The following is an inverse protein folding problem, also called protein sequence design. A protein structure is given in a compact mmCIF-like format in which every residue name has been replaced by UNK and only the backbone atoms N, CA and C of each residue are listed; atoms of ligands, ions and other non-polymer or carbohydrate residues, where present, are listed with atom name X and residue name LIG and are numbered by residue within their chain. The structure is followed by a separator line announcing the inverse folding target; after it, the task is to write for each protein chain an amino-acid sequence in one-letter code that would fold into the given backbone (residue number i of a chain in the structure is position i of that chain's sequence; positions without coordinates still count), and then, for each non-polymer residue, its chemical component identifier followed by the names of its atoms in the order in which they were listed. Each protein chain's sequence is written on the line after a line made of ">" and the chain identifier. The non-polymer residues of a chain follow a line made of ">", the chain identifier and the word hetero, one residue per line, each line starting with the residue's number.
data_IF_255716806028
#
_entry.id   IF_255716806028
#
_cell.length_a   1.000
_cell.length_b   1.000
_cell.length_c   1.000
_cell.angle_alpha   90.00
_cell.angle_beta   90.00
_cell.angle_gamma   90.00
#
_symmetry.space_group_name_H-M   'P 1'
#
loop_
_entity.id
_entity.type
_entity.pdbx_description
1 polymer ?
#
# COMPACT_ATOMS: atom_id res chain seq x y z
N UNK A 1 -14.87 13.18 -49.64
CA UNK A 1 -15.38 12.74 -47.92
C UNK A 1 -14.48 11.96 -47.44
N UNK A 2 -13.81 12.76 -46.61
CA UNK A 2 -12.95 11.78 -45.57
C UNK A 2 -13.48 11.69 -44.02
N UNK A 3 -13.75 9.99 -43.99
CA UNK A 3 -13.97 9.64 -42.72
C UNK A 3 -13.23 9.58 -42.07
N UNK A 4 -13.15 10.18 -41.18
CA UNK A 4 -12.34 10.57 -39.90
C UNK A 4 -12.08 9.07 -38.78
N UNK A 5 -10.95 8.25 -39.42
CA UNK A 5 -10.54 7.27 -38.41
C UNK A 5 -11.10 7.68 -36.82
N UNK A 6 -11.70 6.73 -36.20
CA UNK A 6 -12.05 6.88 -34.89
C UNK A 6 -10.57 6.95 -34.21
N UNK A 7 -10.82 7.86 -33.02
CA UNK A 7 -9.37 8.16 -31.93
C UNK A 7 -9.34 6.91 -30.99
N UNK A 8 -8.81 5.90 -31.96
CA UNK A 8 -8.54 4.72 -31.01
C UNK A 8 -7.93 4.99 -29.32
N UNK A 9 -7.01 5.85 -29.39
CA UNK A 9 -6.54 6.22 -28.19
C UNK A 9 -7.81 7.10 -27.12
N UNK A 10 -8.32 7.92 -27.51
CA UNK A 10 -9.70 8.50 -26.59
C UNK A 10 -10.64 7.17 -26.16
N UNK A 11 -10.90 6.26 -27.29
CA UNK A 11 -12.13 4.83 -26.99
C UNK A 11 -10.97 3.69 -25.96
N UNK A 12 -9.32 3.66 -26.19
CA UNK A 12 -8.94 3.29 -24.86
C UNK A 12 -9.00 4.11 -23.67
N UNK A 13 -8.40 5.27 -23.31
CA UNK A 13 -8.67 6.49 -22.48
C UNK A 13 -9.76 5.81 -21.91
N UNK A 14 -11.20 6.10 -22.36
CA UNK A 14 -12.52 5.69 -22.23
C UNK A 14 -13.02 4.14 -21.50
N UNK A 15 -12.29 3.37 -21.80
CA UNK A 15 -12.35 2.02 -21.30
C UNK A 15 -11.55 1.73 -20.40
N UNK A 16 -10.39 2.01 -20.04
CA UNK A 16 -9.32 2.05 -18.84
C UNK A 16 -9.80 2.95 -17.72
N UNK A 17 -10.39 4.41 -17.93
CA UNK A 17 -11.48 5.28 -17.28
C UNK A 17 -12.67 4.31 -16.58
N UNK A 18 -13.16 3.82 -17.32
CA UNK A 18 -14.81 3.02 -16.80
C UNK A 18 -14.27 1.74 -15.62
N UNK A 19 -13.04 0.92 -16.15
CA UNK A 19 -12.98 0.36 -15.49
C UNK A 19 -12.12 0.32 -14.04
N UNK A 20 -11.46 1.62 -13.75
CA UNK A 20 -11.12 2.19 -12.52
C UNK A 20 -12.07 3.04 -11.83
N UNK A 21 -13.47 2.83 -12.11
CA UNK A 21 -14.30 3.70 -11.31
C UNK A 21 -15.23 3.17 -10.42
N UNK A 22 -14.94 1.25 -10.83
CA UNK A 22 -15.92 0.44 -9.71
C UNK A 22 -15.33 -0.86 -9.26
N UNK A 23 -14.27 -0.31 -8.22
CA UNK A 23 -13.87 -1.54 -7.91
C UNK A 23 -13.52 -0.84 -6.27
N UNK A 24 -14.81 -1.71 -5.10
CA UNK A 24 -15.13 -0.52 -3.86
C UNK A 24 -14.13 -2.10 -3.05
N UNK A 25 -13.34 -2.40 -3.10
CA UNK A 25 -12.50 -2.91 -2.00
C UNK A 25 -10.83 -2.48 -1.61
N UNK A 26 -10.57 -2.86 -0.32
CA UNK A 26 -8.87 -2.17 0.38
C UNK A 26 -7.74 -2.60 -0.69
N UNK A 27 -7.40 -1.47 -1.30
CA UNK A 27 -5.97 -1.94 -2.00
C UNK A 27 -4.76 -1.49 -1.00
N UNK A 28 -3.64 -2.78 -1.67
CA UNK A 28 -2.12 -2.41 -0.86
C UNK A 28 -1.59 -1.23 -1.51
N UNK A 29 -0.60 -0.22 -0.79
CA UNK A 29 0.50 0.68 -1.62
C UNK A 29 1.48 0.00 -2.30
N UNK A 30 1.25 -1.87 -2.02
CA UNK A 30 2.76 -2.16 -2.29
C UNK A 30 2.29 -2.87 -3.58
N UNK A 31 3.14 -3.39 -4.58
CA UNK A 31 2.42 -4.22 -5.68
C UNK A 31 3.57 -4.66 -6.90
N UNK A 32 3.22 -5.71 -7.70
CA UNK A 32 4.71 -5.71 -8.64
C UNK A 32 3.78 -6.66 -9.55
N UNK A 33 4.03 -6.10 -10.83
CA UNK A 33 3.36 -6.79 -12.33
C UNK A 33 4.33 -6.83 -13.70
N UNK A 34 4.35 -7.68 -14.36
CA UNK A 34 4.74 -7.66 -15.41
C UNK A 34 4.01 -8.49 -16.56
N UNK A 35 3.64 -7.37 -17.80
CA UNK A 35 3.03 -7.85 -18.76
C UNK A 35 4.14 -7.42 -19.99
N UNK A 36 3.83 -8.16 -21.18
CA UNK A 36 4.54 -8.73 -22.73
C UNK A 36 3.43 -8.69 -23.64
N UNK A 37 4.14 -8.00 -24.43
CA UNK A 37 3.22 -7.82 -25.80
C UNK A 37 4.08 -7.26 -27.23
N UNK A 38 3.64 -7.25 -28.42
CA UNK A 38 4.14 -7.50 -29.56
C UNK A 38 4.02 -5.88 -30.31
N UNK A 39 5.20 -5.60 -30.45
CA UNK A 39 5.28 -4.21 -30.76
C UNK A 39 6.00 -3.96 -32.15
N UNK A 40 5.67 -3.20 -32.86
CA UNK A 40 6.34 -3.01 -34.10
C UNK A 40 7.89 -3.08 -34.22
N UNK A 41 8.34 -3.08 -33.27
CA UNK A 41 10.01 -3.47 -32.98
C UNK A 41 10.71 -4.71 -32.44
N UNK A 42 9.40 -5.36 -31.75
CA UNK A 42 9.74 -6.63 -31.09
C UNK A 42 8.82 -6.61 -30.04
N UNK A 43 9.27 -7.92 -29.30
CA UNK A 43 8.59 -8.08 -27.65
C UNK A 43 9.02 -7.06 -26.63
N UNK A 44 8.01 -6.14 -25.93
CA UNK A 44 8.53 -5.26 -25.55
C UNK A 44 7.82 -5.90 -23.83
N UNK A 45 8.64 -5.91 -22.74
CA UNK A 45 8.41 -6.28 -21.61
C UNK A 45 8.28 -5.27 -20.33
N UNK A 46 6.87 -5.08 -19.94
CA UNK A 46 7.01 -4.35 -18.64
C UNK A 46 6.61 -4.72 -17.66
N UNK A 47 7.36 -3.98 -16.89
CA UNK A 47 7.28 -4.24 -15.05
C UNK A 47 7.28 -3.01 -14.61
N UNK A 48 6.07 -3.15 -13.30
CA UNK A 48 5.61 -2.25 -12.69
C UNK A 48 5.93 -2.44 -11.22
N UNK A 49 6.39 -1.86 -10.58
CA UNK A 49 6.96 -2.44 -9.21
C UNK A 49 6.47 -0.82 -7.95
N UNK A 50 5.31 -0.82 -7.20
CA UNK A 50 5.17 0.38 -6.35
C UNK A 50 5.83 -0.10 -5.04
N UNK A 51 6.03 0.52 -4.13
CA UNK A 51 6.17 0.55 -2.85
C UNK A 51 5.33 2.18 -2.59
N UNK A 52 5.04 2.03 -1.08
CA UNK A 52 3.99 2.71 -0.14
C UNK A 52 5.43 4.51 -0.50
N UNK A 53 4.13 5.69 -0.57
CA UNK A 53 4.70 6.90 -0.57
C UNK A 53 3.74 7.94 -0.59
N UNK A 54 4.06 8.89 0.33
CA UNK A 54 3.00 9.90 0.25
C UNK A 54 2.13 10.86 -0.77
N UNK A 55 3.01 10.84 -1.95
CA UNK A 55 3.05 11.42 -3.42
C UNK A 55 3.68 10.49 -4.33
N UNK A 56 2.67 10.36 -5.51
CA UNK A 56 3.24 10.08 -6.42
C UNK A 56 5.11 10.16 -7.04
N UNK A 57 5.46 9.85 -7.00
CA UNK A 57 6.92 9.15 -7.28
C UNK A 57 7.14 8.10 -8.44
N UNK A 58 7.08 9.05 -9.66
CA UNK A 58 7.26 7.90 -10.82
C UNK A 58 8.64 8.00 -11.56
N UNK A 59 9.21 6.86 -11.50
CA UNK A 59 10.49 6.49 -12.22
C UNK A 59 10.40 5.80 -13.41
N UNK A 60 10.30 6.17 -14.18
CA UNK A 60 10.89 5.77 -15.77
C UNK A 60 11.79 5.03 -16.35
N UNK A 61 12.35 3.72 -16.85
CA UNK A 61 13.34 3.17 -17.24
C UNK A 61 12.89 2.22 -18.64
N UNK A 62 13.09 3.22 -19.91
CA UNK A 62 12.87 2.35 -21.27
C UNK A 62 14.40 2.60 -21.98
N UNK A 63 14.30 1.15 -22.41
CA UNK A 63 14.96 0.92 -23.32
C UNK A 63 15.31 2.50 -24.45
N UNK A 64 16.23 2.28 -25.38
CA UNK A 64 16.71 3.34 -25.84
C UNK A 64 15.55 3.44 -27.20
N UNK A 65 14.91 2.35 -27.61
CA UNK A 65 14.26 2.19 -28.76
C UNK A 65 12.44 3.19 -28.23
N UNK A 66 12.43 2.78 -27.12
CA UNK A 66 10.79 2.98 -26.53
C UNK A 66 10.92 4.69 -25.78
N UNK A 67 12.37 5.28 -25.90
CA UNK A 67 12.41 7.05 -25.24
C UNK A 67 11.33 7.54 -25.60
N UNK A 68 11.16 7.96 -26.96
CA UNK A 68 9.93 8.54 -27.78
C UNK A 68 8.40 8.12 -26.99
N UNK A 69 8.40 7.21 -27.00
CA UNK A 69 7.04 7.08 -25.91
C UNK A 69 6.74 7.35 -24.64
N UNK A 70 7.93 8.22 -23.63
CA UNK A 70 7.98 8.28 -22.39
C UNK A 70 6.92 9.22 -22.19
N UNK A 71 6.63 10.49 -22.91
CA UNK A 71 5.30 10.87 -22.27
C UNK A 71 4.04 10.88 -21.86
N UNK A 72 3.78 9.84 -23.26
CA UNK A 72 2.77 8.90 -23.06
C UNK A 72 2.70 8.02 -22.35
N UNK A 73 3.66 7.26 -22.11
CA UNK A 73 3.91 6.07 -20.70
C UNK A 73 3.46 6.73 -19.87
N UNK A 74 4.27 7.96 -19.01
CA UNK A 74 3.80 8.79 -17.98
C UNK A 74 2.87 9.16 -17.94
N UNK A 75 1.83 9.51 -18.86
CA UNK A 75 0.71 10.16 -18.26
C UNK A 75 -0.65 9.15 -18.23
N UNK A 76 -0.08 7.88 -19.04
CA UNK A 76 -1.20 6.68 -18.94
C UNK A 76 -0.76 6.06 -17.31
N UNK A 77 -0.02 6.00 -17.34
CA UNK A 77 0.53 5.57 -15.60
C UNK A 77 0.38 6.93 -14.63
N UNK A 78 0.30 8.08 -14.61
CA UNK A 78 0.26 9.21 -13.98
C UNK A 78 -1.49 9.34 -13.73
N UNK A 79 -2.16 8.54 -14.72
CA UNK A 79 -3.52 8.53 -14.64
C UNK A 79 -4.51 7.46 -13.78
N UNK A 80 -3.75 6.77 -13.93
CA UNK A 80 -3.83 5.27 -13.25
C UNK A 80 -3.62 5.37 -11.66
N UNK A 81 -2.54 5.68 -10.67
CA UNK A 81 -2.25 5.65 -9.93
C UNK A 81 -1.98 7.09 -9.64
N UNK A 82 -2.45 7.41 -8.20
CA UNK A 82 -2.29 8.84 -7.67
C UNK A 82 -1.36 9.25 -6.28
N UNK A 83 -0.93 7.99 -6.28
CA UNK A 83 0.08 7.67 -5.03
C UNK A 83 1.29 6.76 -5.19
N UNK A 84 2.42 6.58 -4.05
CA UNK A 84 3.44 5.70 -4.11
C UNK A 84 4.65 5.61 -4.84
N UNK A 85 5.47 5.31 -4.67
CA UNK A 85 6.66 5.53 -5.47
C UNK A 85 6.60 3.78 -6.22
N UNK A 86 6.36 4.35 -7.56
CA UNK A 86 6.19 3.76 -8.93
C UNK A 86 7.42 3.61 -9.76
N UNK A 87 8.24 2.20 -10.02
CA UNK A 87 9.27 2.17 -10.87
C UNK A 87 8.72 1.36 -12.03
N UNK A 88 8.21 1.94 -13.45
CA UNK A 88 8.38 1.31 -14.59
C UNK A 88 9.45 1.14 -15.25
N UNK A 89 9.68 -0.19 -15.81
CA UNK A 89 10.95 -1.04 -16.67
C UNK A 89 10.22 -1.41 -17.48
N UNK A 90 10.80 -0.86 -18.89
CA UNK A 90 10.33 -1.31 -20.47
C UNK A 90 11.53 -1.82 -20.91
N UNK A 91 11.62 -3.38 -21.53
CA UNK A 91 12.95 -3.65 -22.30
C UNK A 91 12.30 -4.22 -23.33
N UNK A 92 12.80 -4.09 -24.99
CA UNK A 92 13.04 -4.66 -25.68
C UNK A 92 13.42 -5.90 -25.90
N UNK A 93 13.01 -7.15 -26.19
CA UNK A 93 13.53 -7.95 -26.90
C UNK A 93 13.84 -8.53 -28.67
N UNK A 94 14.31 -7.73 -29.07
CA UNK A 94 14.48 -8.15 -30.54
C UNK A 94 13.69 -9.04 -30.84
N UNK A 95 12.88 -9.12 -31.98
CA UNK A 95 12.18 -10.27 -32.73
C UNK A 95 14.04 -10.51 -33.67
N UNK A 96 13.81 -11.70 -33.79
CA UNK A 96 14.99 -12.34 -34.23
C UNK A 96 14.85 -12.61 -35.83
N UNK A 97 13.83 -11.68 -36.32
CA UNK A 97 14.18 -11.32 -38.00
C UNK A 97 14.01 -9.78 -38.14
N UNK A 98 14.76 -9.35 -37.60
CA UNK A 98 15.10 -7.82 -38.29
C UNK A 98 15.50 -7.95 -39.85
N UNK A 99 14.96 -8.11 -40.45
CA UNK A 99 15.19 -7.83 -41.76
C UNK A 99 16.06 -6.26 -41.96
N UNK A 100 17.02 -6.36 -41.62
CA UNK A 100 17.92 -5.14 -41.92
C UNK A 100 18.12 -4.89 -42.85
N UNK A 101 17.80 -3.85 -44.12
CA UNK A 101 17.81 -3.66 -44.58
C UNK A 101 19.05 -2.79 -44.99
N UNK A 102 19.90 -3.44 -47.01
CA UNK A 102 20.76 -2.48 -46.65
C UNK A 102 20.47 -1.30 -47.96
N UNK A 103 20.64 -0.11 -47.25
CA UNK A 103 20.80 1.34 -47.79
C UNK A 103 21.91 1.09 -49.14
N UNK A 104 20.97 0.43 -50.27
CA UNK A 104 22.11 0.87 -52.28
C UNK A 104 22.41 2.24 -51.88
N UNK A 105 22.09 3.59 -51.44
CA UNK A 105 22.52 4.76 -51.70
C UNK A 105 24.18 4.85 -51.33
N UNK A 106 24.25 4.51 -49.59
CA UNK A 106 25.01 4.52 -48.66
C UNK A 106 26.19 3.27 -49.11
N UNK A 107 25.79 1.80 -49.72
CA UNK A 107 26.91 0.89 -49.90
C UNK A 107 27.81 1.46 -51.16
N UNK A 108 26.83 2.24 -52.10
CA UNK A 108 27.48 2.66 -53.46
C UNK A 108 28.45 3.48 -53.04
N UNK A 109 28.16 5.03 -52.24
CA UNK A 109 29.38 5.66 -51.95
C UNK A 109 30.34 4.89 -51.04
N UNK A 110 30.41 4.18 -50.11
CA UNK A 110 31.36 3.28 -49.78
C UNK A 110 32.29 2.57 -50.24
N UNK A 111 31.72 2.00 -51.24
CA UNK A 111 32.03 1.22 -52.57
C UNK A 111 32.92 2.20 -53.63
N UNK A 112 32.74 3.70 -54.07
CA UNK A 112 33.41 4.04 -54.49
C UNK A 112 34.92 4.60 -53.90
N UNK A 113 34.38 5.79 -52.43
CA UNK A 113 35.46 5.59 -51.93
C UNK A 113 36.18 4.76 -51.49
N UNK A 114 36.36 3.45 -51.22
CA UNK A 114 37.51 2.12 -51.09
C UNK A 114 38.19 2.19 -52.79
N UNK A 115 37.52 2.46 -53.96
CA UNK A 115 38.33 2.36 -54.88
C UNK A 115 39.43 3.81 -55.17
N UNK A 116 39.14 4.90 -54.71
CA UNK A 116 40.32 5.69 -54.91
C UNK A 116 40.91 5.60 -54.12
N UNK A 117 40.72 4.97 -52.52
CA UNK A 117 41.86 4.55 -51.07
C UNK A 117 42.55 3.30 -52.15
N UNK A 118 42.11 2.44 -52.85
CA UNK A 118 42.82 1.43 -53.53
C UNK A 118 43.64 2.17 -54.85
N UNK A 119 43.19 3.15 -55.52
CA UNK A 119 43.43 3.38 -56.32
C UNK A 119 45.33 4.70 -55.99
N UNK A 120 45.18 5.25 -54.73
CA UNK A 120 45.98 6.22 -54.22
C UNK A 120 47.04 5.51 -53.13
N UNK A 121 46.65 4.43 -52.65
CA UNK A 121 47.80 2.96 -51.80
C UNK A 121 47.78 1.58 -52.55
N UNK A 122 48.62 1.29 -52.71
CA UNK A 122 48.86 -0.06 -53.37
C UNK A 122 49.04 -1.52 -52.44
N UNK A 123 49.31 -0.90 -51.37
CA UNK A 123 49.01 -1.56 -50.07
C UNK A 123 47.59 -1.94 -49.41
N UNK A 124 46.74 -1.15 -49.65
CA UNK A 124 45.78 -1.34 -49.19
C UNK A 124 44.81 -2.16 -49.98
N UNK A 125 44.06 -3.19 -48.95
CA UNK A 125 43.18 -4.37 -49.15
C UNK A 125 41.74 -4.02 -49.05
N UNK A 126 40.85 -3.96 -50.12
CA UNK A 126 39.57 -4.15 -50.22
C UNK A 126 38.71 -4.75 -48.41
N UNK A 127 37.98 -3.25 -48.02
CA UNK A 127 37.18 -4.12 -46.91
C UNK A 127 36.12 -5.45 -47.55
N UNK A 128 36.05 -6.10 -46.19
CA UNK A 128 35.20 -7.05 -45.79
C UNK A 128 34.31 -7.10 -46.01
N UNK A 129 33.25 -8.02 -46.70
CA UNK A 129 31.49 -7.46 -46.44
C UNK A 129 31.03 -7.28 -45.07
N UNK A 130 32.04 -8.02 -43.82
CA UNK A 130 31.80 -7.69 -42.50
C UNK A 130 31.97 -6.63 -42.42
N UNK A 131 33.12 -5.98 -42.44
CA UNK A 131 33.46 -4.57 -42.38
C UNK A 131 32.29 -3.50 -43.18
N UNK A 132 31.98 -4.15 -44.06
CA UNK A 132 31.16 -2.79 -44.60
C UNK A 132 29.94 -2.63 -44.06
N UNK A 133 29.10 -3.94 -43.51
CA UNK A 133 27.89 -4.06 -43.37
C UNK A 133 28.33 -3.45 -41.27
N UNK A 134 29.37 -3.23 -41.08
CA UNK A 134 29.62 -2.63 -39.71
C UNK A 134 29.41 -0.92 -39.73
N UNK A 135 29.51 -0.98 -40.85
CA UNK A 135 29.78 1.01 -41.22
C UNK A 135 28.47 1.58 -41.46
N UNK A 136 28.35 2.65 -40.16
CA UNK A 136 27.01 3.46 -39.82
C UNK A 136 26.18 3.83 -41.27
N UNK A 137 25.01 3.25 -41.50
CA UNK A 137 24.27 4.12 -42.23
C UNK A 137 24.24 2.78 -43.83
N UNK A 138 24.85 2.13 -43.51
CA UNK A 138 25.42 0.52 -44.27
C UNK A 138 23.43 -0.24 -44.48
N UNK A 139 23.09 -0.37 -42.96
CA UNK A 139 22.04 -1.42 -42.44
C UNK A 139 21.11 -0.07 -42.31
N UNK A 140 20.19 -0.45 -42.74
CA UNK A 140 18.59 0.54 -42.64
C UNK A 140 17.84 -0.55 -41.78
N UNK A 141 17.74 0.14 -40.39
CA UNK A 141 16.18 -0.04 -39.78
C UNK A 141 15.06 0.20 -40.33
N UNK A 142 13.82 -0.69 -40.22
CA UNK A 142 13.01 -0.20 -41.18
C UNK A 142 11.95 0.89 -40.25
N UNK A 143 11.70 2.13 -41.01
CA UNK A 143 10.99 3.56 -40.30
C UNK A 143 10.29 2.83 -39.68
N UNK A 144 9.91 2.98 -38.26
CA UNK A 144 8.61 2.24 -37.52
C UNK A 144 7.74 3.52 -37.60
N UNK A 145 6.49 3.03 -37.53
CA UNK A 145 5.45 4.23 -37.67
C UNK A 145 5.25 4.85 -36.00
N UNK A 146 5.69 5.75 -35.28
CA UNK A 146 5.52 6.26 -33.99
C UNK A 146 3.73 6.15 -33.72
N UNK A 147 2.84 6.31 -34.60
CA UNK A 147 1.58 6.60 -33.90
C UNK A 147 1.30 4.92 -33.59
N UNK A 148 1.74 3.81 -34.57
CA UNK A 148 1.59 2.53 -34.39
C UNK A 148 2.34 1.87 -32.93
N UNK A 149 3.26 2.49 -33.00
CA UNK A 149 4.83 1.84 -31.41
C UNK A 149 3.77 2.89 -30.18
N UNK A 150 3.32 3.91 -30.16
CA UNK A 150 2.85 3.98 -29.22
C UNK A 150 1.10 3.28 -29.03
N UNK A 151 0.57 3.08 -30.05
CA UNK A 151 -0.37 2.39 -29.46
C UNK A 151 -0.56 0.76 -29.09
N UNK A 152 1.05 0.15 -29.66
CA UNK A 152 1.32 -0.80 -29.28
C UNK A 152 1.65 -1.04 -28.09
N UNK A 153 3.02 0.12 -27.77
CA UNK A 153 2.98 0.15 -26.23
C UNK A 153 1.86 0.53 -25.07
N UNK A 154 0.88 1.51 -25.45
CA UNK A 154 0.08 1.71 -24.91
C UNK A 154 -1.08 0.49 -23.94
N UNK A 155 -0.74 -0.31 -24.98
CA UNK A 155 -1.65 -1.82 -24.60
C UNK A 155 -0.70 -2.70 -24.03
N UNK A 156 0.17 -2.66 -23.91
CA UNK A 156 1.16 -3.19 -23.00
C UNK A 156 1.35 -3.05 -21.69
N UNK A 157 1.85 -1.42 -21.58
CA UNK A 157 1.23 -0.67 -20.57
C UNK A 157 0.02 -0.95 -19.43
N UNK A 158 -0.84 -1.02 -20.74
CA UNK A 158 -2.12 -0.79 -20.06
C UNK A 158 -2.62 -2.66 -19.43
N UNK A 159 -2.23 -3.45 -19.93
CA UNK A 159 -1.89 -4.88 -19.15
C UNK A 159 -1.76 -4.95 -18.02
N UNK A 160 0.13 -4.07 -18.46
CA UNK A 160 0.87 -4.31 -17.03
C UNK A 160 -0.09 -3.31 -15.84
N UNK A 161 -0.50 -2.33 -15.81
CA UNK A 161 -1.45 -1.64 -15.00
C UNK A 161 -2.62 -2.88 -14.09
N UNK A 162 -3.14 -3.14 -15.45
CA UNK A 162 -4.45 -3.96 -14.24
C UNK A 162 -3.91 -5.31 -14.15
N UNK A 163 -2.71 -5.52 -14.17
CA UNK A 163 -2.14 -6.85 -13.43
C UNK A 163 -1.72 -6.16 -12.00
N UNK A 164 -0.65 -5.05 -11.92
CA UNK A 164 -0.56 -4.37 -10.93
C UNK A 164 -1.65 -3.69 -10.14
N UNK A 165 -2.74 -3.55 -10.57
CA UNK A 165 -3.92 -3.08 -9.87
C UNK A 165 -4.56 -4.64 -8.97
N UNK A 166 -5.15 -5.49 -9.85
CA UNK A 166 -4.94 -6.99 -9.84
C UNK A 166 -4.11 -7.27 -8.16
N UNK A 167 -2.88 -7.13 -8.51
CA UNK A 167 -1.94 -7.80 -7.54
C UNK A 167 -2.33 -6.83 -6.15
N UNK A 168 -2.16 -5.73 -6.59
CA UNK A 168 -2.98 -4.74 -5.04
C UNK A 168 -3.77 -4.63 -4.53
N UNK A 169 -4.95 -5.53 -4.65
CA UNK A 169 -6.22 -5.96 -4.56
C UNK A 169 -6.40 -7.25 -3.95
N UNK A 170 -5.46 -8.06 -4.37
CA UNK A 170 -4.89 -9.24 -3.89
C UNK A 170 -4.44 -8.98 -2.30
N UNK A 171 -3.55 -8.26 -2.01
CA UNK A 171 -2.79 -8.12 -1.13
C UNK A 171 -3.44 -7.36 -0.22
N UNK A 172 -4.24 -6.48 -0.84
CA UNK A 172 -5.70 -5.68 -0.11
C UNK A 172 -6.39 -6.75 0.30
N UNK A 173 -7.12 -7.29 0.30
CA UNK A 173 -7.48 -8.36 0.33
C UNK A 173 -7.28 -9.40 1.72
N UNK A 174 -6.28 -9.55 1.46
CA UNK A 174 -5.26 -10.30 2.81
C UNK A 174 -4.93 -9.76 3.69
N UNK A 175 -4.62 -7.82 3.19
CA UNK A 175 -4.48 -7.06 4.77
C UNK A 175 -6.09 -7.24 5.42
N UNK A 176 -7.16 -6.65 4.95
CA UNK A 176 -8.09 -6.50 5.28
C UNK A 176 -8.34 -7.92 5.93
N UNK A 177 -8.49 -9.13 5.80
CA UNK A 177 -8.65 -10.23 6.47
C UNK A 177 -7.79 -10.20 8.08
N UNK A 178 -6.72 -9.82 8.14
CA UNK A 178 -6.01 -9.67 8.79
C UNK A 178 -6.10 -8.81 9.84
N UNK A 179 -6.61 -7.65 9.62
CA UNK A 179 -7.33 -6.43 10.61
C UNK A 179 -8.50 -7.26 10.98
N UNK A 180 -9.54 -7.85 10.32
CA UNK A 180 -11.00 -8.52 10.69
C UNK A 180 -10.19 -9.75 12.01
N UNK A 181 -9.39 -10.27 11.62
CA UNK A 181 -8.81 -11.13 12.60
C UNK A 181 -8.42 -10.51 13.94
N UNK A 182 -7.78 -9.81 13.92
CA UNK A 182 -7.30 -8.86 14.81
C UNK A 182 -8.58 -8.38 15.83
N UNK A 183 -9.63 -7.25 14.97
CA UNK A 183 -10.54 -6.61 15.67
C UNK A 183 -11.46 -7.94 16.16
N UNK A 184 -11.50 -9.04 15.70
CA UNK A 184 -12.40 -10.41 16.43
C UNK A 184 -11.47 -10.41 17.74
N UNK A 185 -10.34 -10.66 18.05
CA UNK A 185 -8.86 -10.83 19.12
C UNK A 185 -9.68 -9.67 20.04
N UNK A 186 -9.40 -8.46 19.61
CA UNK A 186 -10.06 -7.46 20.68
C UNK A 186 -11.47 -7.79 21.09
N UNK A 187 -12.19 -8.11 20.48
CA UNK A 187 -13.79 -8.29 20.80
C UNK A 187 -13.28 -9.19 21.56
N UNK A 188 -12.92 -10.38 21.93
CA UNK A 188 -12.88 -11.62 22.84
C UNK A 188 -12.17 -10.76 23.67
N UNK A 189 -11.18 -10.37 23.98
CA UNK A 189 -10.27 -9.52 25.08
C UNK A 189 -11.00 -8.61 25.52
N UNK A 190 -12.13 -7.69 24.91
CA UNK A 190 -13.23 -6.83 25.46
C UNK A 190 -14.00 -7.26 26.02
N UNK A 191 -14.57 -8.46 25.63
CA UNK A 191 -15.84 -9.07 26.24
C UNK A 191 -15.22 -10.35 27.55
N UNK A 192 -14.30 -10.47 27.62
CA UNK A 192 -13.30 -11.22 28.43
C UNK A 192 -13.75 -10.69 29.77
N UNK A 193 -13.01 -9.15 29.79
CA UNK A 193 -13.15 -8.65 30.21
C UNK A 193 -14.26 -7.93 31.00
N UNK A 194 -15.04 -7.42 30.22
CA UNK A 194 -16.33 -7.40 30.92
C UNK A 194 -17.57 -7.88 31.69
N UNK A 195 -17.24 -9.06 31.50
CA UNK A 195 -17.66 -9.71 32.15
C UNK A 195 -16.76 -10.50 33.60
N UNK A 196 -15.85 -9.68 33.67
CA UNK A 196 -14.86 -9.72 34.89
C UNK A 196 -15.30 -8.61 35.83
N UNK A 197 -15.68 -7.68 35.34
CA UNK A 197 -15.86 -6.64 35.91
C UNK A 197 -16.42 -6.47 37.18
N UNK A 198 -17.87 -6.90 37.58
CA UNK A 198 -18.63 -6.76 38.23
C UNK A 198 -17.83 -8.05 39.84
N UNK A 199 -16.99 -8.69 39.63
CA UNK A 199 -16.36 -9.56 40.24
C UNK A 199 -14.79 -8.66 40.65
N UNK A 200 -14.65 -8.17 39.83
CA UNK A 200 -13.11 -7.43 40.02
C UNK A 200 -13.25 -5.79 40.74
N UNK A 201 -15.04 -5.75 40.78
CA UNK A 201 -15.10 -4.29 41.62
C UNK A 201 -15.74 -4.68 42.82
N UNK A 202 -16.20 -5.43 43.09
CA UNK A 202 -16.74 -6.32 44.45
C UNK A 202 -15.65 -6.80 45.20
N UNK A 203 -14.53 -7.65 44.50
CA UNK A 203 -12.98 -8.28 45.73
C UNK A 203 -12.35 -6.80 45.78
N UNK A 204 -12.43 -6.38 45.38
CA UNK A 204 -11.57 -4.75 45.34
C UNK A 204 -12.08 -4.02 46.52
N UNK A 205 -13.60 -3.82 46.59
CA UNK A 205 -14.41 -2.91 47.29
C UNK A 205 -14.13 -3.30 48.80
N UNK A 206 -14.23 -5.00 48.87
CA UNK A 206 -14.65 -5.92 49.76
C UNK A 206 -13.08 -5.63 50.26
N UNK A 207 -11.97 -5.47 49.73
CA UNK A 207 -10.38 -5.53 50.02
C UNK A 207 -10.47 -4.05 50.61
N UNK A 208 -10.60 -3.20 49.81
CA UNK A 208 -10.40 -1.73 50.51
C UNK A 208 -11.46 -1.26 52.24
N UNK A 209 -12.50 -1.85 51.97
CA UNK A 209 -13.48 -1.98 53.08
C UNK A 209 -12.23 -2.54 54.55
N UNK A 210 -11.78 -3.26 54.19
CA UNK A 210 -10.58 -4.40 54.99
C UNK A 210 -10.08 -3.54 55.44
N UNK A 211 -8.88 -3.18 54.44
CA UNK A 211 -7.68 -2.35 54.96
C UNK A 211 -8.67 -0.90 55.39
N UNK A 212 -9.42 -0.37 55.30
CA UNK A 212 -9.78 0.75 55.67
C UNK A 212 -10.20 0.46 57.38
N UNK A 213 -11.10 -0.23 57.63
CA UNK A 213 -11.56 -0.64 59.01
C UNK A 213 -10.36 -1.28 59.60
N UNK A 214 -8.92 -2.00 58.95
CA UNK A 214 -8.25 -2.61 60.07
C UNK A 214 -7.26 -0.97 60.04
N UNK A 215 -6.62 0.16 59.38
CA UNK A 215 -6.52 0.91 59.64
C UNK A 215 -6.71 2.24 60.56
N UNK A 216 -8.33 2.58 60.65
CA UNK A 216 -9.31 2.91 61.15
C UNK A 216 -9.41 2.00 62.54
N UNK A 217 -9.37 0.84 63.07
CA UNK A 217 -9.65 0.22 64.29
C UNK A 217 -8.38 0.44 64.98
N UNK A 218 -7.02 0.42 64.20
CA UNK A 218 -5.71 1.01 65.23
C UNK A 218 -5.87 2.02 65.46
N UNK A 219 -6.71 3.10 64.75
CA UNK A 219 -6.40 4.99 65.08
C UNK A 219 -7.38 5.02 65.83
N UNK A 220 -8.61 4.32 66.11
CA UNK A 220 -9.72 4.58 67.28
C UNK A 220 -9.01 3.76 68.56
N UNK A 221 -8.26 2.61 68.46
CA UNK A 221 -7.90 2.55 70.08
C UNK A 221 -6.73 3.55 70.49
N UNK A 222 -6.53 4.46 69.72
CA UNK A 222 -5.31 5.21 69.99
C UNK A 222 -5.70 7.06 70.80
N UNK A 223 -7.13 7.08 69.86
CA UNK A 223 -8.00 8.84 69.61
C UNK A 223 -9.26 8.06 70.49
N UNK A 224 -9.61 9.29 71.33
CA UNK A 224 -10.96 8.89 72.17
C UNK A 224 -12.19 9.60 71.60
N UNK A 225 -11.68 10.31 70.10
CA UNK A 225 -12.84 11.54 69.70
C UNK A 225 -13.82 11.46 68.57
N UNK A 226 -13.38 10.68 68.05
CA UNK A 226 -14.06 10.39 66.32
C UNK A 226 -15.38 9.04 66.60
N UNK A 227 -16.10 9.43 66.38
CA UNK A 227 -17.17 8.23 66.41
C UNK A 227 -17.52 7.07 65.37
N UNK A 228 -18.07 5.83 66.10
CA UNK A 228 -17.68 5.00 65.12
C UNK A 228 -18.49 5.05 63.31
N UNK A 229 -19.67 6.15 63.80
CA UNK A 229 -20.70 6.35 62.19
C UNK A 229 -19.94 6.73 61.12
N UNK A 230 -18.89 8.41 62.03
CA UNK A 230 -17.88 9.14 61.01
C UNK A 230 -17.00 7.99 60.29
N UNK A 231 -16.50 7.46 60.89
CA UNK A 231 -15.34 6.20 60.70
C UNK A 231 -16.19 5.47 59.50
N UNK A 232 -17.70 5.26 59.22
CA UNK A 232 -17.99 4.19 58.51
C UNK A 232 -19.11 5.06 57.59
N UNK A 233 -19.29 6.21 57.70
CA UNK A 233 -19.59 7.15 56.39
C UNK A 233 -18.14 7.47 55.65
N UNK A 234 -17.36 7.82 55.98
CA UNK A 234 -15.74 7.75 55.80
C UNK A 234 -15.47 6.95 54.73
N UNK A 235 -15.16 5.40 55.51
CA UNK A 235 -15.08 4.65 54.75
C UNK A 235 -16.31 4.29 53.44
N UNK A 236 -17.28 4.52 53.36
CA UNK A 236 -18.20 4.36 52.32
C UNK A 236 -17.86 5.09 51.27
N UNK A 237 -17.84 7.03 52.09
CA UNK A 237 -17.25 7.64 50.60
C UNK A 237 -16.27 7.54 50.06
N UNK A 238 -15.02 6.99 50.53
CA UNK A 238 -13.73 6.44 49.67
C UNK A 238 -13.65 5.62 49.36
N UNK A 239 -14.95 4.28 49.33
CA UNK A 239 -15.02 3.15 48.54
C UNK A 239 -15.81 3.92 47.77
N UNK A 240 -16.49 4.49 47.50
CA UNK A 240 -17.50 5.17 46.34
C UNK A 240 -16.91 6.16 45.49
N UNK A 241 -16.12 6.82 46.34
CA UNK A 241 -14.45 7.46 45.06
C UNK A 241 -13.63 6.75 44.22
N UNK A 242 -13.02 5.53 45.27
CA UNK A 242 -12.19 4.68 44.12
C UNK A 242 -12.83 4.07 43.13
N UNK A 243 -14.41 3.21 43.68
CA UNK A 243 -14.94 2.89 42.58
C UNK A 243 -14.95 3.60 41.23
N UNK A 244 -15.70 4.84 41.05
CA UNK A 244 -16.42 5.53 40.13
C UNK A 244 -14.80 5.95 39.16
N UNK A 245 -13.75 6.22 40.32
CA UNK A 245 -12.38 6.32 39.64
C UNK A 245 -11.28 5.11 38.77
N UNK A 246 -12.40 3.96 38.93
CA UNK A 246 -11.69 2.41 38.10
C UNK A 246 -12.99 2.29 37.49
N UNK A 247 -14.03 2.70 37.11
CA UNK A 247 -14.95 2.45 36.18
C UNK A 247 -14.72 2.21 34.85
N UNK A 248 -14.85 1.42 33.97
CA UNK A 248 -14.22 1.05 32.60
C UNK A 248 -14.86 1.32 31.74
N UNK A 249 -16.69 0.86 32.00
CA UNK A 249 -17.18 0.03 30.89
C UNK A 249 -17.46 1.87 29.93
N UNK A 250 -17.23 2.77 30.13
CA UNK A 250 -16.92 3.99 29.10
C UNK A 250 -16.13 3.09 28.00
N UNK A 251 -14.68 3.08 28.25
CA UNK A 251 -13.47 2.78 27.71
C UNK A 251 -13.82 1.16 26.59
N UNK A 252 -14.66 0.16 27.32
CA UNK A 252 -15.40 -0.93 26.70
C UNK A 252 -15.88 -0.48 25.15
N UNK A 253 -17.23 0.02 26.28
CA UNK A 253 -18.35 0.61 24.84
C UNK A 253 -17.28 1.45 23.42
N UNK A 254 -16.34 2.05 23.92
CA UNK A 254 -15.29 2.72 23.00
C UNK A 254 -14.88 1.71 22.05
N UNK A 255 -14.22 0.78 22.72
CA UNK A 255 -13.69 -0.45 21.81
C UNK A 255 -14.49 -1.26 20.90
N UNK A 256 -15.57 -1.30 21.79
CA UNK A 256 -16.53 -1.96 21.15
C UNK A 256 -17.14 -1.12 19.21
N UNK A 257 -17.23 -0.16 19.72
CA UNK A 257 -17.73 0.82 19.00
C UNK A 257 -16.66 1.10 17.54
N UNK A 258 -15.47 1.06 17.94
CA UNK A 258 -14.33 1.47 17.17
C UNK A 258 -13.89 0.20 16.23
N UNK A 259 -14.18 -1.00 16.87
CA UNK A 259 -13.99 -2.20 16.28
C UNK A 259 -14.78 -2.69 15.43
N UNK A 260 -16.42 -1.92 15.21
CA UNK A 260 -17.62 -1.92 14.66
C UNK A 260 -17.27 -0.74 13.37
N UNK A 261 -16.61 0.32 13.57
CA UNK A 261 -16.12 1.24 12.70
C UNK A 261 -14.92 0.64 11.89
N UNK A 262 -14.16 -0.14 12.14
CA UNK A 262 -12.71 -0.72 12.12
C UNK A 262 -13.47 -1.77 10.34
N UNK A 263 -14.40 -2.43 10.63
CA UNK A 263 -15.56 -3.16 10.06
C UNK A 263 -16.04 -3.03 9.16
N UNK A 264 -16.75 -1.57 9.30
CA UNK A 264 -17.37 -0.55 8.54
C UNK A 264 -16.56 -0.02 7.39
N UNK A 265 -15.41 0.66 7.70
CA UNK A 265 -14.51 1.03 7.33
C UNK A 265 -13.61 -0.32 5.75
N UNK A 266 -13.38 -1.57 6.17
CA UNK A 266 -12.74 -2.32 5.44
C UNK A 266 -14.14 -2.87 4.62
N UNK A 267 -15.03 -3.24 4.68
CA UNK A 267 -16.18 -3.47 3.45
C UNK A 267 -16.67 -2.24 2.93
N UNK A 268 -16.43 -1.05 3.37
CA UNK A 268 -16.18 -0.17 2.47
C UNK A 268 -15.75 0.47 1.08
N UNK A 269 -14.15 0.03 1.85
CA UNK A 269 -13.34 -0.21 1.22
C UNK A 269 -13.09 1.61 0.52
N UNK A 270 -12.26 1.33 -0.66
CA UNK A 270 -11.91 2.91 -1.55
C UNK A 270 -10.56 3.94 -0.30
N UNK A 271 -10.22 4.52 -0.03
CA UNK A 271 -9.24 5.28 0.98
C UNK A 271 -9.67 5.39 1.80
N UNK A 272 -9.24 4.23 2.30
CA UNK A 272 -9.51 3.59 3.92
C UNK A 272 -8.42 4.09 5.05
N UNK A 273 -7.26 3.74 4.46
CA UNK A 273 -5.94 3.89 5.26
C UNK A 273 -5.65 4.70 6.27
N UNK A 274 -6.10 6.01 6.36
CA UNK A 274 -5.73 7.22 7.14
C UNK A 274 -7.28 7.18 8.03
N UNK A 275 -8.92 6.58 7.33
CA UNK A 275 -9.44 6.14 8.52
C UNK A 275 -9.28 5.60 9.31
N UNK A 276 -9.08 4.05 8.94
CA UNK A 276 -8.10 3.34 9.99
C UNK A 276 -7.15 4.01 10.93
N UNK A 277 -6.02 4.61 10.45
CA UNK A 277 -5.45 4.68 11.58
C UNK A 277 -5.71 5.97 12.40
N UNK A 278 -6.78 6.57 12.03
CA UNK A 278 -7.17 7.65 12.94
C UNK A 278 -8.42 6.60 14.24
N UNK A 279 -9.26 5.72 13.41
CA UNK A 279 -9.84 4.40 14.49
C UNK A 279 -8.63 3.86 15.10
N UNK A 280 -7.30 3.41 14.72
CA UNK A 280 -6.87 2.55 15.69
C UNK A 280 -5.80 3.21 16.70
N UNK A 281 -5.61 4.50 16.11
CA UNK A 281 -5.39 5.87 17.78
C UNK A 281 -6.15 5.69 18.55
N UNK A 282 -7.29 6.19 18.58
CA UNK A 282 -8.22 6.06 18.79
C UNK A 282 -8.91 4.78 19.71
N UNK A 283 -8.69 3.43 19.18
CA UNK A 283 -8.85 2.08 20.04
C UNK A 283 -7.20 2.39 21.38
N UNK A 284 -6.02 2.78 20.72
CA UNK A 284 -4.70 2.60 21.60
C UNK A 284 -5.10 3.43 22.72
N UNK A 285 -6.18 5.14 22.78
CA UNK A 285 -6.20 5.85 23.81
C UNK A 285 -6.98 5.18 24.88
N UNK A 286 -7.85 4.36 24.56
CA UNK A 286 -8.89 3.54 25.09
C UNK A 286 -8.25 2.66 25.74
N UNK A 287 -7.59 1.46 25.14
CA UNK A 287 -6.80 0.56 25.97
C UNK A 287 -5.37 1.04 26.59
N UNK A 288 -4.95 2.72 26.73
CA UNK A 288 -4.26 2.84 27.61
C UNK A 288 -5.07 3.66 28.88
N UNK A 289 -6.42 4.01 28.42
CA UNK A 289 -6.90 4.48 29.55
C UNK A 289 -7.34 3.18 30.38
N UNK A 290 -7.99 2.49 30.11
CA UNK A 290 -8.68 1.13 30.59
C UNK A 290 -6.86 0.68 30.93
N UNK A 291 -5.74 0.55 30.86
CA UNK A 291 -4.90 0.20 31.71
C UNK A 291 -4.05 1.39 32.76
N UNK A 292 -4.32 2.59 32.95
CA UNK A 292 -4.05 3.46 33.85
C UNK A 292 -5.38 3.40 35.07
N UNK A 293 -6.63 2.70 34.36
CA UNK A 293 -7.42 2.50 35.36
C UNK A 293 -7.39 1.17 35.95
N UNK A 294 -6.35 0.15 35.79
CA UNK A 294 -6.72 -0.65 35.69
C UNK A 294 -6.00 -1.49 37.32
N UNK A 295 -6.82 -1.89 38.29
CA UNK A 295 -6.79 -2.29 39.40
C UNK A 295 -6.48 -3.84 40.08
N UNK A 296 -6.97 -4.48 39.11
CA UNK A 296 -6.50 -5.83 38.83
C UNK A 296 -5.97 -6.47 37.80
N UNK A 297 -4.69 -7.12 37.85
CA UNK A 297 -3.75 -7.85 37.38
C UNK A 297 -4.28 -8.59 36.32
N UNK A 298 -5.32 -8.98 36.02
CA UNK A 298 -6.26 -9.94 34.94
C UNK A 298 -7.00 -8.23 33.84
N UNK A 299 -7.02 -6.39 34.35
CA UNK A 299 -6.97 -5.76 33.55
C UNK A 299 -6.18 -4.99 32.95
N UNK A 300 -4.83 -5.67 33.69
CA UNK A 300 -3.11 -4.90 33.05
C UNK A 300 -3.35 -5.89 31.84
N UNK A 301 -3.53 -7.23 32.28
CA UNK A 301 -2.69 -8.21 30.92
C UNK A 301 -4.24 -7.78 30.00
N UNK A 302 -4.99 -7.79 29.70
CA UNK A 302 -6.15 -7.18 29.08
C UNK A 302 -5.78 -5.78 28.14
N UNK A 303 -5.16 -4.98 28.73
CA UNK A 303 -4.49 -3.62 28.45
C UNK A 303 -3.67 -4.19 27.38
N UNK A 304 -2.91 -4.96 28.03
CA UNK A 304 -1.64 -5.17 27.46
C UNK A 304 -1.47 -6.07 25.86
N UNK A 305 -2.81 -6.97 25.99
CA UNK A 305 -3.30 -7.65 25.22
C UNK A 305 -3.58 -7.05 23.50
N UNK A 306 -4.53 -6.25 24.39
CA UNK A 306 -5.10 -4.89 23.32
C UNK A 306 -3.93 -4.21 22.56
N UNK A 307 -3.60 -3.26 23.46
CA UNK A 307 -2.41 -2.43 22.70
C UNK A 307 -1.54 -3.37 21.41
N UNK A 308 -0.87 -4.69 22.33
CA UNK A 308 -0.27 -5.52 20.90
C UNK A 308 -0.97 -6.10 19.89
N UNK A 309 -2.28 -6.03 20.00
CA UNK A 309 -2.96 -6.31 18.73
C UNK A 309 -3.07 -5.05 17.93
N UNK A 310 -3.43 -3.94 18.57
CA UNK A 310 -3.62 -2.74 17.62
C UNK A 310 -2.43 -2.38 17.39
N UNK A 311 -1.27 -2.21 17.86
CA UNK A 311 0.02 -1.66 17.25
C UNK A 311 0.73 -2.97 16.08
N UNK A 312 -0.40 -4.36 15.90
CA UNK A 312 -0.08 -4.99 15.00
C UNK A 312 -1.34 -4.30 14.07
N UNK A 313 -2.21 -4.00 13.94
CA UNK A 313 -3.06 -3.76 13.21
C UNK A 313 -2.31 -2.41 12.47
N UNK A 314 -1.89 -1.21 13.39
CA UNK A 314 -1.23 0.03 12.50
C UNK A 314 0.00 -0.65 11.67
N UNK A 315 0.76 -1.66 11.95
CA UNK A 315 1.63 -1.86 11.26
C UNK A 315 1.17 -2.14 9.57
N UNK A 316 0.12 -3.11 9.82
CA UNK A 316 -0.53 -3.36 8.66
C UNK A 316 -1.28 -2.44 7.86
N UNK A 317 -1.56 -1.61 8.43
CA UNK A 317 -1.92 0.10 8.07
C UNK A 317 -1.17 1.12 7.42
N UNK A 318 0.33 0.57 7.29
CA UNK A 318 1.12 1.49 6.79
C UNK A 318 1.03 1.07 5.43
N UNK A 319 0.68 -0.02 4.65
CA UNK A 319 0.44 -0.60 3.26
C UNK A 319 -0.91 -0.52 2.36
N UNK A 320 -1.34 0.10 3.64
CA UNK A 320 -3.17 0.37 2.98
C UNK A 320 -3.57 1.17 2.21
N UNK A 321 -4.04 1.67 1.12
CA UNK A 321 -3.68 2.73 0.52
C UNK A 321 -5.53 3.88 1.13
#
# INVERSE_FOLDING_TARGET
>A
MGLRRPNLTAYFFATVLVFLSVMSGIRSMTGFATAQGQTPLGFMTVELRGVNSRFLDLTLRLSDEFRATEPMVREVISSAVKRGKLECRASLKLADTSSSGINANALTNVLALQQEVLKLTSTATPMSVYDILQMPGILTTPEVDQDALNAAVAVVVGNALEAFNASREREGAALAAILSKNCDTIEEVVEAVAKRIPDIHRNLKEKLEQRLQEALGTALSSASSISREEVSDRIRQEVTFYALKMDVAEEINRLRTHVVEVRRILKEGGAAGRRLDFVTQEMNREANTLGSKSAAIEMTDAAVALKLCIDQMREQLQNIE
#
